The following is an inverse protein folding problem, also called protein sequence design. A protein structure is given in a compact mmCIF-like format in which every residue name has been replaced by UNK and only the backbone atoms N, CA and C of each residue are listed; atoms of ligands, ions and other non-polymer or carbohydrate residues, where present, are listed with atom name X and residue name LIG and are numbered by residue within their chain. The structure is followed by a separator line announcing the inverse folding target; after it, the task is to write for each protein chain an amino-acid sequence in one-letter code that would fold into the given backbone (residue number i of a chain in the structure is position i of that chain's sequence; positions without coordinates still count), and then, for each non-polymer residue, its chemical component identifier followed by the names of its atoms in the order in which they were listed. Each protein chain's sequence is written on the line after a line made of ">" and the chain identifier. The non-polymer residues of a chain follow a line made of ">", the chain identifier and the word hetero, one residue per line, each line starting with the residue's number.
data_IF_535591132492
#
_entry.id   IF_535591132492
#
_cell.length_a   1.000
_cell.length_b   1.000
_cell.length_c   1.000
_cell.angle_alpha   90.00
_cell.angle_beta   90.00
_cell.angle_gamma   90.00
#
_symmetry.space_group_name_H-M   'P 1'
#
loop_
_entity.id
_entity.type
_entity.pdbx_description
1 polymer ?
#
# COMPACT_ATOMS: atom_id res chain seq x y z
N UNK A 1 -27.52 -6.17 15.61
CA UNK A 1 -27.99 -5.95 14.14
C UNK A 1 -26.30 -5.78 13.59
N UNK A 2 -25.88 -6.80 12.62
CA UNK A 2 -24.20 -7.03 11.99
C UNK A 2 -24.70 -5.59 10.98
N UNK A 3 -23.84 -4.89 11.21
CA UNK A 3 -23.35 -4.11 10.55
C UNK A 3 -22.59 -4.26 9.04
N UNK A 4 -23.05 -4.80 7.91
CA UNK A 4 -22.39 -5.17 7.03
C UNK A 4 -21.23 -4.30 6.37
N UNK A 5 -20.24 -4.09 6.77
CA UNK A 5 -19.22 -2.89 6.47
C UNK A 5 -19.42 -3.44 4.79
N UNK A 6 -20.10 -2.03 4.66
CA UNK A 6 -19.94 -1.98 3.02
C UNK A 6 -18.40 -2.18 2.26
N UNK A 7 -18.01 -2.46 1.27
CA UNK A 7 -16.74 -3.01 0.83
C UNK A 7 -16.41 -1.06 0.13
N UNK A 8 -15.56 -0.78 0.87
CA UNK A 8 -15.50 0.78 -0.31
C UNK A 8 -14.26 0.84 -1.10
N UNK A 9 -13.88 1.44 -1.90
CA UNK A 9 -13.08 1.16 -3.17
C UNK A 9 -12.20 2.66 -3.20
N UNK A 10 -11.44 2.68 -4.05
CA UNK A 10 -10.23 3.95 -4.03
C UNK A 10 -10.78 4.26 -5.03
N UNK A 11 -11.21 5.80 -4.94
CA UNK A 11 -12.63 6.55 -6.51
C UNK A 11 -11.23 6.99 -6.96
N UNK A 12 -11.48 7.05 -8.02
CA UNK A 12 -11.15 7.51 -9.80
C UNK A 12 -12.08 7.18 -10.57
N UNK A 13 -12.41 7.97 -11.58
CA UNK A 13 -12.84 7.46 -13.14
C UNK A 13 -12.06 8.05 -14.08
N UNK A 14 -13.40 8.50 -15.14
CA UNK A 14 -12.50 9.14 -16.64
C UNK A 14 -11.81 9.91 -16.83
N UNK A 15 -11.54 11.17 -16.16
CA UNK A 15 -10.78 12.40 -15.53
C UNK A 15 -9.67 11.60 -15.46
N UNK A 16 -9.16 10.64 -14.58
CA UNK A 16 -7.67 9.97 -14.47
C UNK A 16 -7.13 9.36 -15.46
N UNK A 17 -8.10 8.51 -15.75
CA UNK A 17 -7.77 7.46 -16.70
C UNK A 17 -7.56 8.26 -18.33
N UNK A 18 -8.18 8.88 -19.00
CA UNK A 18 -8.20 10.08 -19.89
C UNK A 18 -6.72 11.20 -19.57
N UNK A 19 -6.43 11.51 -18.61
CA UNK A 19 -5.20 12.02 -18.62
C UNK A 19 -4.30 11.39 -18.67
N UNK A 20 -4.02 10.23 -17.90
CA UNK A 20 -2.77 8.78 -17.89
C UNK A 20 -2.66 8.49 -19.56
N UNK A 21 -3.84 8.48 -20.22
CA UNK A 21 -3.75 7.87 -21.34
C UNK A 21 -3.39 8.73 -22.90
N UNK A 22 -3.63 10.04 -22.62
CA UNK A 22 -3.04 10.88 -23.47
C UNK A 22 -1.74 11.25 -23.04
N UNK A 23 -0.86 11.10 -21.96
CA UNK A 23 0.13 11.17 -21.67
C UNK A 23 1.11 10.36 -21.64
N UNK A 24 0.92 9.33 -21.90
CA UNK A 24 1.66 7.92 -22.20
C UNK A 24 0.95 6.52 -22.80
N UNK A 25 1.35 6.49 -24.30
CA UNK A 25 0.35 5.58 -25.35
C UNK A 25 1.10 4.10 -24.95
N UNK A 26 1.93 3.67 -23.75
CA UNK A 26 2.40 2.32 -23.58
C UNK A 26 1.11 1.62 -22.25
N UNK A 27 1.04 3.10 -21.28
CA UNK A 27 0.59 3.04 -20.36
C UNK A 27 -1.22 2.88 -20.63
N UNK A 28 -1.80 3.66 -21.59
CA UNK A 28 -2.95 3.34 -22.43
C UNK A 28 -3.53 2.38 -23.01
N UNK A 29 -2.71 1.88 -23.41
CA UNK A 29 -2.64 0.54 -24.30
C UNK A 29 -3.02 -0.83 -23.03
N UNK A 30 -2.24 -0.58 -21.67
CA UNK A 30 -2.33 -1.59 -20.70
C UNK A 30 -3.59 -1.08 -20.18
N UNK A 31 -3.53 -0.33 -19.78
CA UNK A 31 -5.19 0.31 -19.52
C UNK A 31 -6.16 -0.27 -20.10
N UNK A 32 -6.45 0.03 -21.53
CA UNK A 32 -7.49 -0.20 -22.42
C UNK A 32 -7.72 -1.86 -22.61
N UNK A 33 -6.35 -2.53 -21.87
CA UNK A 33 -6.22 -4.44 -21.86
C UNK A 33 -6.83 -4.82 -20.76
N UNK A 34 -6.73 -3.90 -19.71
CA UNK A 34 -6.66 -4.45 -18.11
C UNK A 34 -8.29 -4.28 -17.89
N UNK A 35 -8.55 -2.84 -18.27
CA UNK A 35 -10.16 -2.67 -17.92
C UNK A 35 -10.05 -1.78 -16.52
N UNK A 36 -11.34 -1.25 -16.03
CA UNK A 36 -11.60 -1.13 -14.93
C UNK A 36 -10.73 -1.87 -13.96
N UNK A 37 -10.26 -0.76 -12.38
CA UNK A 37 -9.78 -1.04 -11.53
C UNK A 37 -10.21 -1.18 -10.19
N UNK A 38 -10.77 -2.21 -9.05
CA UNK A 38 -11.78 -1.85 -8.14
C UNK A 38 -10.60 -2.74 -6.86
N UNK A 39 -9.82 -1.25 -5.99
CA UNK A 39 -9.43 -1.88 -4.94
C UNK A 39 -10.24 -1.42 -3.74
N UNK A 40 -9.82 -2.31 -2.89
CA UNK A 40 -10.74 -2.40 -1.63
C UNK A 40 -9.92 -1.14 -1.12
N UNK A 41 -10.38 -0.07 -0.11
CA UNK A 41 -9.96 0.44 0.60
C UNK A 41 -9.80 0.37 2.22
N UNK A 42 -9.04 1.17 3.35
CA UNK A 42 -9.69 1.00 4.65
C UNK A 42 -9.64 2.52 5.10
N UNK A 43 -10.91 3.39 4.88
CA UNK A 43 -10.58 4.80 5.08
C UNK A 43 -10.21 4.98 6.51
N UNK A 44 -10.54 4.50 7.50
CA UNK A 44 -10.50 4.26 9.12
C UNK A 44 -8.57 4.24 9.01
N UNK A 45 -7.50 5.40 9.44
CA UNK A 45 -6.37 5.04 9.29
C UNK A 45 -5.81 4.71 10.49
N UNK A 46 -6.56 4.34 11.83
CA UNK A 46 -5.85 3.05 12.99
C UNK A 46 -5.99 1.98 12.82
N UNK A 47 -7.17 1.50 11.72
CA UNK A 47 -7.71 -0.09 11.08
C UNK A 47 -6.54 -0.30 10.32
N UNK A 48 -6.24 0.62 9.66
CA UNK A 48 -5.68 0.67 8.23
C UNK A 48 -3.95 0.24 8.53
N UNK A 49 -3.38 1.37 9.59
CA UNK A 49 -2.28 1.53 10.61
C UNK A 49 -2.45 -0.64 10.81
N UNK A 50 -3.78 -0.80 11.55
CA UNK A 50 -3.33 -1.88 12.51
C UNK A 50 -2.91 -3.44 11.35
N UNK A 51 -3.95 -3.21 10.36
CA UNK A 51 -4.39 -3.97 9.04
C UNK A 51 -2.69 -4.28 8.48
N UNK A 52 -2.17 -3.16 8.30
CA UNK A 52 -0.67 -2.93 7.75
C UNK A 52 0.49 -3.57 8.53
N UNK A 53 0.28 -3.20 9.81
CA UNK A 53 1.31 -4.26 10.76
C UNK A 53 1.26 -5.50 10.73
N UNK A 54 -0.62 -6.26 11.12
CA UNK A 54 -0.73 -7.39 10.80
C UNK A 54 -0.17 -7.76 9.37
N UNK A 55 -0.12 -7.50 8.47
CA UNK A 55 0.10 -8.09 6.84
C UNK A 55 1.52 -7.96 6.87
N UNK A 56 3.05 -7.24 7.84
CA UNK A 56 4.05 -7.12 7.72
C UNK A 56 4.46 -8.74 7.02
N UNK A 57 5.65 -9.06 6.72
CA UNK A 57 6.41 -10.46 6.18
C UNK A 57 5.44 -11.67 6.27
N UNK A 58 4.08 -11.34 5.72
CA UNK A 58 3.11 -12.76 5.61
C UNK A 58 2.60 -12.02 4.66
N UNK A 59 2.28 -13.54 3.88
CA UNK A 59 1.70 -13.70 2.28
C UNK A 59 0.23 -13.03 2.62
N UNK A 60 -0.51 -12.34 1.64
CA UNK A 60 -1.37 -11.83 1.84
C UNK A 60 -2.91 -13.02 2.23
N UNK A 61 -3.05 -14.20 1.55
CA UNK A 61 -4.07 -15.08 2.88
C UNK A 61 -3.53 -15.02 4.09
N UNK A 62 -2.20 -14.91 4.58
CA UNK A 62 -2.14 -15.38 5.78
C UNK A 62 -2.77 -13.93 6.21
N UNK A 63 -2.28 -12.94 6.15
CA UNK A 63 -2.91 -11.87 5.83
C UNK A 63 -4.71 -11.78 6.59
N UNK A 64 -5.02 -11.96 5.74
CA UNK A 64 -6.28 -12.36 5.48
C UNK A 64 -6.99 -12.69 6.87
N UNK A 65 -6.17 -14.23 7.19
CA UNK A 65 -6.68 -15.08 8.38
C UNK A 65 -6.08 -14.60 9.42
N UNK A 66 -5.18 -13.81 9.55
CA UNK A 66 -4.90 -13.34 11.17
C UNK A 66 -5.60 -12.22 11.26
N UNK A 67 -5.61 -11.01 10.13
CA UNK A 67 -6.84 -9.99 10.30
C UNK A 67 -8.61 -10.54 10.70
N UNK A 68 -9.36 -11.90 10.38
CA UNK A 68 -9.98 -11.72 10.54
C UNK A 68 -10.57 -12.36 12.21
N UNK A 69 -9.26 -13.10 12.78
CA UNK A 69 -8.77 -13.73 13.94
C UNK A 69 -8.89 -12.34 14.99
N UNK A 70 -8.18 -11.34 14.16
CA UNK A 70 -7.97 -10.10 15.02
C UNK A 70 -9.48 -9.16 15.40
N UNK A 71 -10.02 -8.89 14.50
CA UNK A 71 -11.47 -8.53 14.56
C UNK A 71 -12.22 -9.66 15.17
N UNK A 72 -11.93 -10.59 15.29
CA UNK A 72 -13.07 -11.54 15.69
C UNK A 72 -12.78 -11.60 17.43
N UNK A 73 -11.67 -11.93 17.79
CA UNK A 73 -10.85 -11.73 19.05
C UNK A 73 -10.95 -10.13 19.70
N UNK A 74 -10.93 -8.92 18.83
CA UNK A 74 -10.86 -7.38 19.50
C UNK A 74 -11.59 -6.72 18.89
N UNK A 75 -12.48 -7.21 18.33
CA UNK A 75 -13.31 -5.84 17.45
C UNK A 75 -14.39 -4.99 18.56
N UNK A 76 -14.72 -3.75 18.60
CA UNK A 76 -14.46 -3.03 17.42
C UNK A 76 -13.12 -2.59 17.44
N UNK A 77 -12.17 -2.51 16.25
CA UNK A 77 -11.15 -1.78 16.28
C UNK A 77 -10.66 -0.39 16.24
N UNK A 78 -10.97 0.22 17.16
CA UNK A 78 -10.51 1.45 17.63
C UNK A 78 -9.56 1.95 18.75
N UNK A 79 -8.96 3.07 19.05
CA UNK A 79 -7.70 3.04 19.63
C UNK A 79 -8.17 2.68 21.32
N UNK A 80 -9.33 3.75 21.60
CA UNK A 80 -9.73 3.08 22.91
C UNK A 80 -9.73 2.06 23.63
N UNK A 81 -10.42 1.04 22.58
CA UNK A 81 -10.46 -0.19 22.59
C UNK A 81 -9.27 -1.12 22.50
N UNK A 82 -8.64 -1.05 21.35
CA UNK A 82 -7.50 -1.29 21.31
C UNK A 82 -5.78 -1.47 22.50
N UNK A 83 -6.24 0.30 22.70
CA UNK A 83 -5.53 0.82 23.84
C UNK A 83 -5.60 0.34 25.11
N UNK A 84 -6.94 -0.71 25.49
CA UNK A 84 -6.90 -1.23 26.87
C UNK A 84 -6.71 -2.78 27.56
N UNK A 85 -6.54 -3.55 25.56
CA UNK A 85 -5.84 -4.56 25.74
C UNK A 85 -4.33 -4.83 26.09
N UNK A 86 -3.91 -5.57 26.54
CA UNK A 86 -2.12 -5.61 26.94
C UNK A 86 -1.62 -6.38 25.39
N UNK A 87 -0.65 -6.11 25.46
CA UNK A 87 0.08 -6.38 24.17
C UNK A 87 0.66 -8.35 24.14
N UNK A 88 0.50 -9.03 25.25
CA UNK A 88 -0.09 -10.74 25.26
C UNK A 88 -0.83 -10.92 25.35
N UNK A 89 -2.09 -10.09 25.47
CA UNK A 89 -3.62 -10.71 24.87
C UNK A 89 -3.34 -10.36 23.41
N UNK A 90 -3.14 -8.66 22.69
CA UNK A 90 -3.28 -9.40 21.34
C UNK A 90 -2.61 -9.91 20.52
N UNK A 91 -0.94 -10.53 21.28
CA UNK A 91 -0.73 -11.63 20.54
C UNK A 91 -1.23 -12.70 20.21
N UNK A 92 -2.64 -13.58 21.05
CA UNK A 92 -3.54 -14.24 20.99
C UNK A 92 -4.06 -14.74 19.32
N UNK A 93 -4.10 -13.83 18.92
CA UNK A 93 -4.90 -14.16 17.21
C UNK A 93 -3.95 -14.06 16.38
N UNK A 94 -2.28 -14.18 17.05
CA UNK A 94 -1.52 -14.96 16.17
C UNK A 94 -0.45 -13.89 15.13
N UNK A 95 -0.22 -13.31 15.86
CA UNK A 95 0.94 -11.27 15.69
C UNK A 95 2.26 -12.14 16.48
N UNK A 96 3.36 -11.67 16.75
CA UNK A 96 4.62 -11.42 17.35
C UNK A 96 4.10 -10.46 18.51
N UNK A 97 5.04 -10.43 19.58
CA UNK A 97 5.12 -9.64 20.56
C UNK A 97 5.23 -8.11 20.24
N UNK A 98 6.19 -8.08 18.89
CA UNK A 98 7.16 -6.64 18.29
C UNK A 98 5.52 -6.11 18.02
N UNK A 99 5.03 -6.71 16.98
CA UNK A 99 3.78 -6.33 16.62
C UNK A 99 2.39 -5.55 17.67
N UNK A 100 2.30 -6.80 18.42
CA UNK A 100 1.34 -6.35 19.17
C UNK A 100 1.75 -4.68 20.22
N UNK A 101 2.87 -5.16 20.33
CA UNK A 101 3.96 -3.45 20.78
C UNK A 101 3.32 -2.34 19.77
N UNK A 102 4.05 -2.57 18.81
CA UNK A 102 3.73 -1.66 17.54
C UNK A 102 1.82 -1.03 17.62
N UNK A 103 1.25 -2.04 17.57
CA UNK A 103 -0.28 -1.88 17.89
C UNK A 103 -0.60 -0.92 18.51
N UNK A 104 -0.11 -1.17 19.96
CA UNK A 104 -0.50 -0.59 21.10
C UNK A 104 0.45 0.83 21.15
N UNK A 105 1.49 0.66 20.27
CA UNK A 105 2.30 2.36 21.11
C UNK A 105 1.41 3.10 20.04
N UNK A 106 0.68 2.72 18.72
CA UNK A 106 0.01 3.12 17.61
C UNK A 106 -1.39 3.89 18.23
N UNK A 107 -2.04 2.99 19.29
CA UNK A 107 -3.16 3.35 19.69
C UNK A 107 -3.21 4.37 20.98
N UNK A 108 -1.88 4.78 21.27
CA UNK A 108 -1.66 5.39 22.53
C UNK A 108 -0.86 6.83 22.14
N UNK A 109 -0.40 6.64 20.89
CA UNK A 109 -0.01 7.94 20.07
C UNK A 109 -1.42 8.61 19.96
N UNK A 110 -2.58 7.97 19.29
CA UNK A 110 -4.23 8.36 18.47
C UNK A 110 -4.53 8.99 20.27
N UNK A 111 -4.59 8.42 21.28
CA UNK A 111 -5.45 8.75 22.16
C UNK A 111 -5.13 10.21 22.99
N UNK A 112 -3.28 10.24 22.90
CA UNK A 112 -2.26 11.45 23.47
C UNK A 112 -2.30 12.33 22.70
N UNK A 113 -2.99 12.36 21.54
CA UNK A 113 -3.27 13.38 20.68
C UNK A 113 -1.35 13.92 19.21
N UNK A 114 -0.79 12.36 19.59
CA UNK A 114 0.84 12.58 19.20
C UNK A 114 0.47 12.49 17.71
N UNK A 115 -0.53 11.63 17.23
CA UNK A 115 -1.00 11.42 16.44
C UNK A 115 -2.41 11.75 15.94
N UNK A 116 -2.66 12.35 15.03
CA UNK A 116 -3.73 13.28 14.62
C UNK A 116 -4.53 12.62 13.17
N UNK A 117 -5.32 12.12 13.57
CA UNK A 117 -6.05 11.52 11.73
C UNK A 117 -6.12 12.70 10.75
N UNK A 118 -6.90 13.19 11.29
CA UNK A 118 -7.37 15.16 10.84
C UNK A 118 -6.62 15.93 9.91
N UNK A 119 -5.26 16.01 11.44
CA UNK A 119 -4.06 16.74 10.68
C UNK A 119 -3.04 16.02 9.49
N UNK A 120 -3.38 14.67 9.54
CA UNK A 120 -2.11 14.05 8.26
C UNK A 120 -3.23 14.37 7.28
N UNK A 121 -4.68 14.53 7.05
CA UNK A 121 -5.62 14.88 5.99
C UNK A 121 -4.70 15.86 5.57
N UNK A 122 -4.88 17.05 6.24
CA UNK A 122 -4.19 18.36 5.85
C UNK A 122 -3.59 18.70 5.40
N UNK A 123 -2.23 17.71 5.55
CA UNK A 123 -0.45 17.80 5.22
C UNK A 123 -0.48 17.64 4.15
N UNK A 124 0.45 17.96 3.42
CA UNK A 124 1.00 17.15 2.18
C UNK A 124 1.83 15.81 2.18
N UNK A 125 1.71 15.16 1.03
CA UNK A 125 1.92 13.76 0.77
C UNK A 125 3.17 13.57 1.08
N UNK A 126 4.33 14.82 1.09
CA UNK A 126 5.63 14.93 1.75
C UNK A 126 5.62 14.62 3.06
N UNK A 127 5.58 15.62 3.87
CA UNK A 127 4.68 15.88 5.48
C UNK A 127 4.06 14.80 5.99
N UNK A 128 3.05 14.24 5.19
CA UNK A 128 2.72 12.69 5.74
C UNK A 128 3.73 11.60 5.81
N UNK A 129 4.26 11.52 4.67
CA UNK A 129 4.62 10.59 4.52
C UNK A 129 6.18 10.64 5.43
N UNK A 130 6.73 11.29 5.83
CA UNK A 130 7.80 11.62 7.01
C UNK A 130 7.03 11.79 8.53
N UNK A 131 5.87 11.98 8.50
CA UNK A 131 5.21 12.19 10.29
C UNK A 131 4.69 10.26 9.92
N UNK A 132 4.13 10.06 9.16
CA UNK A 132 4.05 8.42 9.55
C UNK A 132 5.27 7.38 9.76
N UNK A 133 6.15 7.66 8.60
CA UNK A 133 7.46 6.71 8.74
C UNK A 133 7.91 7.09 10.39
N UNK A 134 7.57 8.13 11.22
CA UNK A 134 8.54 8.15 12.34
C UNK A 134 7.68 7.22 13.47
N UNK A 135 6.65 6.70 13.07
CA UNK A 135 5.65 5.71 13.69
C UNK A 135 6.72 4.74 13.78
N UNK A 136 7.14 3.95 15.02
CA UNK A 136 7.60 2.53 14.85
C UNK A 136 6.83 1.18 14.30
N UNK A 137 7.50 0.69 13.41
CA UNK A 137 6.80 -0.33 12.35
C UNK A 137 6.57 0.15 11.43
N UNK A 138 6.51 1.37 10.99
CA UNK A 138 6.20 1.96 9.66
C UNK A 138 6.77 2.76 8.88
N UNK A 139 7.34 1.80 7.85
CA UNK A 139 8.24 2.33 6.82
C UNK A 139 7.57 2.88 5.65
N UNK A 140 8.71 3.64 5.14
CA UNK A 140 8.38 4.71 4.14
C UNK A 140 7.00 3.98 2.86
N UNK A 141 7.38 2.88 2.63
CA UNK A 141 6.60 1.85 2.12
C UNK A 141 5.01 1.76 2.58
N UNK A 142 5.13 1.43 3.65
CA UNK A 142 3.74 1.07 4.60
C UNK A 142 3.06 2.90 4.75
N UNK A 143 3.76 3.68 4.51
CA UNK A 143 3.21 4.73 4.43
C UNK A 143 2.76 5.40 3.59
N UNK A 144 3.04 5.46 2.11
CA UNK A 144 2.69 4.84 0.90
C UNK A 144 1.55 4.36 0.82
N UNK A 145 1.10 3.38 1.33
CA UNK A 145 0.34 2.23 0.96
C UNK A 145 -0.64 2.63 1.76
N UNK A 146 -0.63 3.38 3.06
CA UNK A 146 -1.48 4.03 3.64
C UNK A 146 -2.32 5.32 3.23
N UNK A 147 -1.54 6.09 2.96
CA UNK A 147 -1.88 7.17 1.61
C UNK A 147 -2.71 7.05 0.32
N UNK A 148 -2.20 5.40 0.10
CA UNK A 148 -3.48 5.10 -1.24
C UNK A 148 -4.22 4.61 -0.63
N UNK A 149 -4.73 3.68 0.46
CA UNK A 149 -5.40 2.66 0.83
C UNK A 149 -6.18 3.32 1.63
N UNK A 150 -5.62 3.78 2.92
CA UNK A 150 -6.66 4.87 3.95
C UNK A 150 -6.85 6.13 3.45
N UNK A 151 -5.95 7.10 3.04
CA UNK A 151 -6.29 8.62 2.87
C UNK A 151 -6.79 8.95 1.12
N UNK A 152 -6.70 7.85 0.34
CA UNK A 152 -7.09 7.97 -1.12
C UNK A 152 -6.23 9.39 -1.62
N UNK A 153 -4.82 9.43 -1.54
CA UNK A 153 -3.91 10.23 -2.39
C UNK A 153 -4.29 10.16 -3.00
N UNK A 154 -4.27 10.57 -4.05
CA UNK A 154 -4.00 10.78 -5.88
C UNK A 154 -2.69 10.42 -6.50
N UNK A 155 -1.92 11.02 -6.00
CA UNK A 155 -0.65 11.27 -6.55
C UNK A 155 0.84 10.79 -5.96
N UNK A 156 0.40 9.15 -5.56
CA UNK A 156 1.47 8.55 -4.82
C UNK A 156 1.70 7.33 -5.30
N UNK A 157 3.53 7.39 -5.86
CA UNK A 157 4.16 5.89 -6.62
C UNK A 157 5.35 5.74 -5.87
N UNK A 158 5.36 4.39 -5.27
CA UNK A 158 5.98 4.03 -4.26
C UNK A 158 7.64 3.40 -5.50
N UNK A 159 8.80 4.25 -4.97
CA UNK A 159 9.90 3.96 -5.17
C UNK A 159 10.46 2.22 -4.64
N UNK A 160 9.98 1.94 -2.81
CA UNK A 160 10.26 0.91 -2.89
C UNK A 160 9.44 -0.04 -3.22
N UNK A 161 8.70 -0.18 -4.07
CA UNK A 161 7.53 -1.02 -4.05
C UNK A 161 8.12 -1.72 -5.61
N UNK A 162 8.72 -3.48 -5.34
CA UNK A 162 9.04 -4.29 -5.75
C UNK A 162 7.98 -4.16 -7.09
N UNK A 163 7.17 -4.52 -7.29
CA UNK A 163 5.63 -4.96 -7.95
C UNK A 163 5.67 -3.63 -8.93
N UNK A 164 5.96 -2.15 -8.24
CA UNK A 164 6.10 -1.45 -9.66
C UNK A 164 7.05 -0.91 -10.26
N UNK A 165 8.44 -1.20 -9.89
CA UNK A 165 9.57 -1.45 -10.27
C UNK A 165 9.36 -2.51 -11.58
N UNK A 166 9.11 -3.76 -11.17
CA UNK A 166 9.13 -4.72 -11.85
C UNK A 166 7.41 -4.18 -13.10
N UNK A 167 6.36 -3.55 -12.82
CA UNK A 167 5.50 -3.08 -13.97
C UNK A 167 6.43 -2.28 -14.49
N UNK A 168 6.81 -1.29 -14.47
CA UNK A 168 7.96 -0.16 -15.23
C UNK A 168 8.49 -1.23 -15.89
N UNK A 169 9.32 -1.87 -15.71
CA UNK A 169 10.32 -2.98 -16.73
C UNK A 169 9.26 -3.39 -17.57
N UNK A 170 8.32 -4.29 -16.90
CA UNK A 170 7.92 -4.67 -17.84
C UNK A 170 6.95 -3.66 -19.05
N UNK A 171 6.29 -2.85 -18.69
CA UNK A 171 5.53 -1.73 -19.87
C UNK A 171 6.35 -0.76 -20.41
N UNK A 172 8.01 -0.86 -20.51
CA UNK A 172 9.14 -0.05 -21.08
C UNK A 172 9.92 -1.00 -21.70
N UNK A 173 9.66 -1.79 -21.53
CA UNK A 173 10.74 -2.77 -21.68
C UNK A 173 11.99 -2.70 -20.80
N UNK A 174 12.61 -2.43 -19.53
CA UNK A 174 13.58 -1.42 -19.24
C UNK A 174 14.39 -2.96 -18.52
N UNK A 175 15.84 -3.54 -18.09
CA UNK A 175 16.25 -4.05 -17.66
C UNK A 175 16.38 -3.81 -16.68
N UNK A 176 16.20 -2.73 -15.88
CA UNK A 176 16.41 -1.85 -14.43
C UNK A 176 15.75 -0.78 -14.59
N UNK A 177 15.18 -0.11 -13.54
CA UNK A 177 14.60 0.94 -13.46
C UNK A 177 15.31 1.96 -12.41
N UNK A 178 16.60 2.93 -13.25
CA UNK A 178 17.16 3.71 -12.08
C UNK A 178 16.24 4.90 -11.85
N UNK A 179 16.57 5.58 -10.62
CA UNK A 179 15.91 6.60 -9.65
C UNK A 179 15.87 7.67 -10.92
N UNK A 180 16.60 8.18 -11.54
CA UNK A 180 16.15 9.15 -12.66
C UNK A 180 15.23 8.67 -13.88
N UNK A 181 14.80 6.99 -14.15
CA UNK A 181 13.93 6.95 -15.27
C UNK A 181 12.42 6.68 -14.15
N UNK A 182 12.83 6.08 -12.85
CA UNK A 182 11.36 6.05 -12.11
C UNK A 182 10.84 7.59 -11.42
N UNK A 183 12.12 8.73 -11.53
CA UNK A 183 11.46 9.94 -11.58
C UNK A 183 10.67 10.54 -12.81
N UNK A 184 11.26 10.40 -13.58
CA UNK A 184 10.86 10.73 -15.16
C UNK A 184 9.36 10.20 -15.28
N UNK A 185 9.19 8.86 -14.56
CA UNK A 185 7.75 8.24 -14.66
C UNK A 185 6.42 8.93 -13.86
N UNK A 186 7.33 9.03 -12.47
CA UNK A 186 6.41 9.88 -11.49
C UNK A 186 5.87 11.26 -12.07
N UNK A 187 6.82 12.55 -12.47
CA UNK A 187 6.47 13.20 -12.77
C UNK A 187 5.56 12.84 -14.24
N UNK A 188 5.41 12.28 -15.12
CA UNK A 188 4.95 11.87 -16.15
C UNK A 188 3.38 11.93 -15.78
N UNK A 189 3.57 10.56 -14.68
CA UNK A 189 1.64 10.12 -14.15
C UNK A 189 1.03 11.20 -13.42
N UNK A 190 1.77 12.29 -12.69
CA UNK A 190 1.10 13.27 -11.40
C UNK A 190 0.48 14.03 -12.60
N UNK A 191 -0.55 14.31 -11.67
CA UNK A 191 -1.26 14.12 -10.28
C UNK A 191 -2.15 13.09 -9.88
N UNK A 192 -1.84 11.75 -10.98
CA UNK A 192 -2.39 10.96 -10.87
C UNK A 192 -1.79 9.43 -10.74
N UNK A 193 0.14 9.66 -10.19
CA UNK A 193 0.56 8.64 -10.12
C UNK A 193 0.08 7.41 -9.22
N UNK A 194 -1.01 7.28 -8.26
CA UNK A 194 -1.35 6.13 -7.19
C UNK A 194 -2.49 5.59 -8.32
N UNK A 195 -3.23 5.87 -9.49
CA UNK A 195 -4.22 5.35 -10.39
C UNK A 195 -3.20 4.64 -11.22
N UNK A 196 -2.26 5.12 -11.81
CA UNK A 196 -0.65 4.59 -12.46
C UNK A 196 -0.58 3.43 -11.58
N UNK A 197 -0.03 3.45 -10.45
CA UNK A 197 0.48 2.13 -9.54
C UNK A 197 -0.71 1.38 -9.33
N UNK A 198 -2.32 1.48 -9.77
CA UNK A 198 -2.82 0.01 -9.66
C UNK A 198 -2.91 -0.78 -10.98
N UNK A 199 -1.98 0.17 -12.12
CA UNK A 199 -2.24 -0.61 -13.28
C UNK A 199 -0.90 -1.13 -12.99
N UNK A 200 0.05 -0.50 -12.55
CA UNK A 200 1.25 -1.08 -13.09
C UNK A 200 1.54 -2.49 -11.71
N UNK A 201 0.72 -2.65 -10.76
CA UNK A 201 1.09 -3.92 -9.91
C UNK A 201 -0.32 -4.79 -10.79
N UNK A 202 -1.07 -4.51 -11.60
CA UNK A 202 -1.58 -5.17 -12.51
C UNK A 202 -0.54 -6.20 -13.75
N UNK A 203 -0.31 -5.28 -14.33
CA UNK A 203 1.13 -5.39 -15.16
C UNK A 203 2.12 -6.12 -14.94
N UNK A 204 3.03 -6.18 -13.05
CA UNK A 204 3.35 -7.14 -13.24
C UNK A 204 2.65 -8.38 -12.33
N UNK A 205 2.12 -8.45 -12.50
CA UNK A 205 1.36 -10.20 -11.85
C UNK A 205 0.64 -10.57 -13.50
N UNK A 206 0.99 -10.04 -14.59
CA UNK A 206 0.98 -10.44 -15.80
C UNK A 206 -0.65 -10.38 -16.62
N UNK A 207 -1.39 -9.28 -16.21
CA UNK A 207 -2.47 -8.77 -16.61
C UNK A 207 -2.42 -8.39 -18.14
N UNK A 208 -1.18 -8.35 -18.80
CA UNK A 208 -0.90 -7.93 -20.27
C UNK A 208 -0.28 -8.79 -21.07
N UNK A 209 -0.78 -9.14 -21.80
CA UNK A 209 -0.38 -10.37 -22.76
C UNK A 209 0.98 -9.70 -23.84
N UNK A 210 2.18 -10.39 -23.60
CA UNK A 210 3.33 -10.40 -24.41
C UNK A 210 4.06 -9.38 -23.84
N UNK A 211 3.55 -8.74 -22.07
CA UNK A 211 4.86 -8.03 -20.88
C UNK A 211 5.22 -9.07 -20.00
N UNK A 212 6.91 -8.72 -20.49
CA UNK A 212 7.69 -9.82 -19.64
C UNK A 212 8.75 -9.06 -19.14
N UNK A 213 9.07 -9.79 -17.88
CA UNK A 213 10.57 -8.72 -17.23
C UNK A 213 11.46 -9.05 -17.41
N UNK A 214 11.99 -7.81 -17.97
CA UNK A 214 13.24 -7.95 -18.85
C UNK A 214 14.97 -7.96 -17.49
N UNK A 215 13.91 -8.30 -16.25
CA UNK A 215 15.04 -7.92 -15.35
C UNK A 215 16.41 -9.06 -15.92
N UNK A 216 17.79 -8.46 -15.46
CA UNK A 216 18.62 -9.49 -15.45
C UNK A 216 18.54 -10.67 -14.66
N UNK A 217 18.23 -12.01 -15.37
CA UNK A 217 18.63 -13.44 -14.40
C UNK A 217 19.67 -13.33 -13.71
N UNK A 218 19.37 -13.33 -11.84
CA UNK A 218 20.38 -13.23 -10.87
C UNK A 218 21.26 -14.41 -11.70
N UNK A 219 22.26 -14.41 -12.08
CA UNK A 219 23.18 -15.89 -12.15
C UNK A 219 23.53 -16.64 -10.60
N UNK A 220 22.85 -17.77 -10.74
CA UNK A 220 23.51 -18.54 -9.49
C UNK A 220 24.78 -18.79 -9.56
N UNK A 221 25.31 -17.56 -7.84
CA UNK A 221 26.77 -17.63 -8.01
C UNK A 221 27.02 -19.50 -7.90
N UNK A 222 27.76 -19.74 -8.93
CA UNK A 222 28.12 -21.49 -8.88
C UNK A 222 29.70 -21.19 -7.61
N UNK A 223 29.02 -21.85 -6.66
CA UNK A 223 30.10 -21.77 -5.36
C UNK A 223 30.65 -23.03 -6.24
N UNK A 224 32.13 -21.97 -6.53
CA UNK A 224 33.42 -23.46 -6.88
C UNK A 224 34.01 -23.80 -5.31
N UNK A 225 33.52 -24.99 -5.46
CA UNK A 225 34.28 -25.75 -4.49
C UNK A 225 35.95 -25.73 -4.41
#
# INVERSE_FOLDING_TARGET
>A
MKQMNEKKYFEYGTKEIEYLKLRDAALSKAIDEIGPLYRQIIPDMFMALVNSIIGQQISTKAQETVWARFQALFGPVTPEHIGSISAEELQKCGISMKKASYIKEIADNILDGALDPAELQAMSDADVCKRLSQIKGVGVWTAEMLMIFSMQRMDIISWNDMAILRGLRMLYRHREITPKLFEKYRKRYSPYATVASLYLWQISHGACAGLVDNAPKTGKKKKKG
#
